data_IF_968660087141
#
_entry.id   IF_968660087141
#
_cell.length_a   1.000
_cell.length_b   1.000
_cell.length_c   1.000
_cell.angle_alpha   90.00
_cell.angle_beta   90.00
_cell.angle_gamma   90.00
#
_symmetry.space_group_name_H-M   'P 1'
#
loop_
_entity.id
_entity.type
_entity.pdbx_description
1 polymer ?
#
# COMPACT_ATOMS: atom_id res chain seq x y z
N UNK A 1 17.37 -36.57 21.66
CA UNK A 1 17.92 -35.31 22.47
C UNK A 1 16.59 -34.72 23.02
N UNK A 2 16.70 -35.03 24.05
CA UNK A 2 15.33 -34.86 25.28
C UNK A 2 15.46 -33.54 25.78
N UNK A 3 16.17 -32.96 25.52
CA UNK A 3 16.38 -31.12 26.15
C UNK A 3 15.56 -29.93 24.92
N UNK A 4 15.81 -30.57 23.42
CA UNK A 4 15.27 -29.56 23.44
C UNK A 4 13.65 -29.63 23.26
N UNK A 5 13.70 -30.71 23.46
CA UNK A 5 11.26 -30.24 23.64
C UNK A 5 11.07 -30.51 24.66
N UNK A 6 11.81 -30.23 25.95
CA UNK A 6 11.79 -29.57 27.11
C UNK A 6 12.06 -27.68 27.00
N UNK A 7 12.90 -27.36 26.23
CA UNK A 7 13.08 -25.86 25.73
C UNK A 7 11.83 -25.45 24.96
N UNK A 8 11.59 -26.15 24.36
CA UNK A 8 10.45 -25.89 23.16
C UNK A 8 9.30 -25.82 23.87
N UNK A 9 8.83 -26.81 24.43
CA UNK A 9 7.75 -26.91 25.74
C UNK A 9 7.61 -25.51 26.67
N UNK A 10 8.58 -25.09 27.50
CA UNK A 10 9.02 -23.90 27.90
C UNK A 10 8.94 -22.44 27.30
N UNK A 11 9.28 -22.32 26.08
CA UNK A 11 8.81 -21.26 25.14
C UNK A 11 7.67 -21.50 24.65
N UNK A 12 7.02 -22.51 24.35
CA UNK A 12 5.36 -22.54 24.39
C UNK A 12 4.62 -21.87 25.57
N UNK A 13 5.00 -22.61 26.77
CA UNK A 13 4.45 -22.34 27.94
C UNK A 13 4.72 -20.39 28.15
N UNK A 14 5.85 -20.39 27.60
CA UNK A 14 6.01 -18.52 28.28
C UNK A 14 5.27 -17.45 27.42
N UNK A 15 4.96 -18.26 25.94
CA UNK A 15 4.23 -17.89 24.97
C UNK A 15 2.89 -17.63 24.94
N UNK A 16 2.34 -18.76 25.85
CA UNK A 16 0.78 -18.60 26.20
C UNK A 16 0.80 -18.13 26.96
N UNK A 17 1.93 -18.02 28.11
CA UNK A 17 0.98 -17.01 29.09
C UNK A 17 1.47 -15.27 29.01
N UNK A 18 2.27 -14.89 28.03
CA UNK A 18 2.33 -13.61 27.71
C UNK A 18 2.06 -12.78 26.35
N UNK A 19 0.97 -13.28 25.93
CA UNK A 19 0.81 -12.86 24.20
C UNK A 19 0.82 -11.36 24.11
N UNK A 20 1.09 -10.65 25.01
CA UNK A 20 0.83 -9.28 24.67
C UNK A 20 2.45 -8.78 24.69
N UNK A 21 3.44 -9.59 25.10
CA UNK A 21 4.73 -9.19 24.81
C UNK A 21 5.18 -9.63 23.46
N UNK A 22 4.81 -10.78 22.95
CA UNK A 22 5.18 -11.35 21.57
C UNK A 22 4.32 -9.94 20.46
N UNK A 23 3.32 -9.84 21.06
CA UNK A 23 2.44 -8.89 20.17
C UNK A 23 3.28 -7.22 20.01
N UNK A 24 4.01 -7.18 21.51
CA UNK A 24 4.40 -6.02 21.79
C UNK A 24 5.47 -5.83 21.05
N UNK A 25 6.64 -7.06 21.17
CA UNK A 25 7.49 -7.32 20.24
C UNK A 25 7.72 -7.20 18.94
N UNK A 26 6.50 -7.87 18.19
CA UNK A 26 6.40 -7.68 16.86
C UNK A 26 5.90 -6.35 15.94
N UNK A 27 5.04 -5.57 17.39
CA UNK A 27 5.22 -3.98 17.30
C UNK A 27 6.15 -2.76 16.73
N UNK A 28 7.11 -3.35 17.79
CA UNK A 28 8.64 -2.50 18.21
C UNK A 28 9.31 -2.85 17.22
N UNK A 29 9.74 -4.36 16.53
CA UNK A 29 10.16 -4.62 15.47
C UNK A 29 9.60 -3.67 14.08
N UNK A 30 8.29 -4.10 13.52
CA UNK A 30 7.93 -3.33 13.15
C UNK A 30 7.83 -1.90 13.07
N UNK A 31 7.49 -1.35 14.39
CA UNK A 31 7.94 0.41 14.08
C UNK A 31 9.56 0.54 13.54
N UNK A 32 10.46 -0.75 14.31
CA UNK A 32 11.77 -0.54 14.24
C UNK A 32 12.41 -0.54 12.86
N UNK A 33 11.66 -1.95 12.36
CA UNK A 33 12.23 -1.59 10.55
C UNK A 33 11.13 -0.61 10.19
N UNK A 34 10.47 -0.23 10.38
CA UNK A 34 9.80 1.23 9.37
C UNK A 34 11.17 2.34 9.60
N UNK A 35 11.48 2.63 10.51
CA UNK A 35 12.54 3.75 10.98
C UNK A 35 14.27 3.11 10.49
N UNK A 36 14.14 1.99 9.98
CA UNK A 36 15.19 1.75 9.25
C UNK A 36 15.09 1.98 7.47
N UNK A 37 13.63 1.54 6.99
CA UNK A 37 13.42 1.63 6.08
C UNK A 37 13.72 2.96 5.38
N UNK A 38 13.21 3.95 6.00
CA UNK A 38 13.58 5.31 5.64
C UNK A 38 14.94 5.76 5.34
N UNK A 39 15.73 4.87 6.01
CA UNK A 39 17.18 5.14 5.99
C UNK A 39 18.19 3.93 5.17
N UNK A 40 17.72 2.65 4.66
CA UNK A 40 18.39 1.81 3.90
C UNK A 40 17.34 0.72 3.30
N UNK A 41 17.44 1.62 1.48
CA UNK A 41 16.20 0.82 0.92
C UNK A 41 16.82 -1.07 0.60
N UNK A 42 17.97 -0.86 0.87
CA UNK A 42 18.86 -2.48 0.68
C UNK A 42 17.69 -3.35 1.77
N UNK A 43 17.25 -3.22 2.96
CA UNK A 43 16.78 -3.90 4.10
C UNK A 43 15.29 -3.76 3.64
N UNK A 44 15.35 -3.45 2.85
CA UNK A 44 13.04 -3.47 2.79
C UNK A 44 13.22 -4.22 1.36
N UNK A 45 14.49 -4.41 0.67
CA UNK A 45 14.17 -5.65 -0.36
C UNK A 45 14.35 -7.09 0.50
N UNK A 46 15.05 -7.19 1.26
CA UNK A 46 15.64 -8.74 2.14
C UNK A 46 14.18 -9.15 2.68
N UNK A 47 13.36 -7.86 3.35
CA UNK A 47 12.84 -8.55 4.48
C UNK A 47 11.22 -8.60 3.41
N UNK A 48 11.15 -8.01 2.05
CA UNK A 48 10.09 -8.24 1.45
C UNK A 48 10.40 -9.71 0.73
N UNK A 49 11.31 -10.15 0.57
CA UNK A 49 11.90 -11.70 0.02
C UNK A 49 11.46 -12.48 0.63
N UNK A 50 12.04 -12.15 2.55
CA UNK A 50 11.60 -13.09 3.06
C UNK A 50 10.24 -13.68 3.55
N UNK A 51 9.86 -12.43 3.57
CA UNK A 51 8.19 -12.25 3.79
C UNK A 51 7.16 -13.10 2.27
N UNK A 52 8.07 -12.93 1.49
CA UNK A 52 7.36 -13.62 -0.25
C UNK A 52 7.75 -15.20 0.46
N UNK A 53 8.93 -15.36 0.38
CA UNK A 53 9.46 -16.58 0.96
C UNK A 53 8.20 -17.84 2.15
N UNK A 54 7.70 -16.60 3.20
CA UNK A 54 6.54 -17.33 4.38
C UNK A 54 5.47 -17.36 3.54
N UNK A 55 5.27 -16.67 2.62
CA UNK A 55 3.90 -16.91 1.98
C UNK A 55 4.12 -18.28 1.21
N UNK A 56 4.70 -18.42 -0.20
CA UNK A 56 4.76 -19.37 -0.47
C UNK A 56 5.33 -21.33 0.45
N UNK A 57 5.48 -20.72 1.48
CA UNK A 57 6.02 -21.74 2.72
C UNK A 57 4.54 -21.64 3.27
N UNK A 58 3.75 -21.02 3.43
CA UNK A 58 2.11 -21.06 3.72
C UNK A 58 1.20 -21.79 2.84
N UNK A 59 1.26 -21.18 1.30
CA UNK A 59 0.80 -22.06 0.28
C UNK A 59 0.68 -23.67 0.12
N UNK A 60 2.19 -23.82 0.38
CA UNK A 60 2.58 -25.58 0.64
C UNK A 60 2.30 -25.97 1.92
N UNK A 61 1.80 -25.42 3.04
CA UNK A 61 1.73 -25.80 4.13
C UNK A 61 1.48 -27.47 4.63
N UNK A 62 0.33 -27.45 3.40
CA UNK A 62 0.02 -29.35 3.67
C UNK A 62 0.93 -30.27 3.16
N UNK A 63 1.41 -29.76 1.90
CA UNK A 63 2.36 -30.45 1.43
C UNK A 63 3.75 -30.87 1.97
N UNK A 64 4.27 -29.65 3.24
CA UNK A 64 5.59 -29.62 3.67
C UNK A 64 5.37 -30.47 4.98
N UNK A 65 4.10 -29.99 5.68
CA UNK A 65 3.58 -30.67 6.81
C UNK A 65 3.75 -32.04 6.38
N UNK A 66 2.34 -32.89 5.50
CA UNK A 66 3.12 -34.90 4.87
C UNK A 66 4.46 -34.60 4.63
N UNK A 67 5.00 -34.04 3.91
CA UNK A 67 6.52 -34.39 3.82
C UNK A 67 7.50 -34.62 5.14
N UNK A 68 7.52 -33.84 5.97
CA UNK A 68 7.88 -33.62 7.12
C UNK A 68 7.78 -35.25 7.81
N UNK A 69 6.36 -35.52 8.11
CA UNK A 69 5.50 -36.66 8.94
C UNK A 69 6.16 -37.84 8.09
N UNK A 70 6.54 -37.43 7.06
CA UNK A 70 6.61 -38.57 5.87
C UNK A 70 8.50 -39.03 6.24
N UNK A 71 9.29 -38.32 6.45
CA UNK A 71 10.72 -37.58 6.52
C UNK A 71 11.47 -38.19 7.99
N UNK A 72 10.53 -37.50 8.82
CA UNK A 72 11.23 -37.55 10.51
C UNK A 72 10.06 -38.01 10.71
N UNK A 73 9.18 -38.64 10.49
CA UNK A 73 8.43 -39.18 11.63
C UNK A 73 7.26 -38.93 12.37
N UNK A 74 7.69 -37.66 12.75
CA UNK A 74 6.93 -36.73 13.73
C UNK A 74 5.78 -35.83 13.11
N UNK A 75 4.79 -35.40 13.55
CA UNK A 75 3.97 -34.53 13.20
C UNK A 75 4.34 -33.23 13.75
N UNK A 76 3.92 -32.17 12.98
CA UNK A 76 4.10 -31.07 13.64
C UNK A 76 2.62 -30.74 14.16
N UNK A 77 2.54 -29.78 15.38
CA UNK A 77 1.64 -29.71 16.11
C UNK A 77 0.26 -28.46 15.69
N UNK A 78 -0.95 -28.81 15.28
CA UNK A 78 -1.86 -27.94 14.69
C UNK A 78 -1.76 -26.49 15.24
N UNK A 79 -1.69 -26.29 16.61
CA UNK A 79 -1.45 -25.10 17.52
C UNK A 79 -0.13 -24.23 16.72
N UNK A 80 0.85 -24.84 16.17
CA UNK A 80 2.17 -24.14 15.65
C UNK A 80 1.66 -23.55 14.59
N UNK A 81 1.27 -24.52 13.33
CA UNK A 81 0.83 -24.63 12.71
C UNK A 81 -0.11 -23.03 12.42
N UNK A 82 -1.16 -22.85 13.27
CA UNK A 82 -2.14 -21.75 13.42
C UNK A 82 -1.37 -20.51 13.73
N UNK A 83 -0.15 -20.92 14.71
CA UNK A 83 0.57 -20.01 15.50
C UNK A 83 1.47 -19.51 13.90
N UNK A 84 1.77 -20.21 13.30
CA UNK A 84 3.00 -19.67 11.92
C UNK A 84 1.82 -18.90 10.75
N UNK A 85 0.70 -19.29 11.01
CA UNK A 85 0.40 -18.91 9.89
C UNK A 85 -0.56 -17.30 10.30
N UNK A 86 -0.85 -17.00 11.46
CA UNK A 86 -1.00 -15.43 12.08
C UNK A 86 0.54 -14.87 12.30
N UNK A 87 1.28 -15.40 12.56
CA UNK A 87 2.96 -14.41 12.37
C UNK A 87 2.91 -13.83 10.80
N UNK A 88 2.64 -15.14 9.70
CA UNK A 88 2.67 -14.17 8.85
C UNK A 88 1.49 -13.23 8.47
N UNK A 89 0.49 -13.11 8.97
CA UNK A 89 -0.32 -12.52 8.84
C UNK A 89 -0.44 -11.26 9.53
N UNK A 90 0.36 -11.28 10.40
CA UNK A 90 0.48 -10.00 10.95
C UNK A 90 1.95 -9.44 10.48
N UNK A 91 3.35 -10.11 10.92
CA UNK A 91 4.15 -9.60 10.38
C UNK A 91 4.48 -9.11 8.83
N UNK A 92 3.52 -9.73 7.80
CA UNK A 92 3.44 -8.93 6.61
C UNK A 92 2.18 -7.87 6.86
N UNK A 93 1.30 -7.56 7.73
CA UNK A 93 0.11 -6.44 7.67
C UNK A 93 1.32 -5.52 8.29
N UNK A 94 1.87 -5.99 9.56
CA UNK A 94 2.92 -4.66 9.92
C UNK A 94 4.18 -4.19 9.20
N UNK A 95 4.58 -5.16 8.41
CA UNK A 95 5.78 -4.13 7.10
C UNK A 95 4.91 -4.14 6.59
N UNK A 96 3.72 -3.62 5.50
CA UNK A 96 3.12 -2.85 4.58
C UNK A 96 2.31 -1.52 5.35
N UNK A 97 1.72 -1.52 6.44
CA UNK A 97 0.73 -0.83 6.95
C UNK A 97 1.71 0.60 7.17
N UNK A 98 3.01 0.73 6.90
CA UNK A 98 3.37 2.28 7.31
C UNK A 98 3.61 2.58 5.85
N UNK A 99 3.93 1.90 4.86
CA UNK A 99 3.96 2.21 2.77
C UNK A 99 3.04 3.04 2.84
N UNK A 100 1.71 2.23 3.13
CA UNK A 100 0.14 2.76 2.91
C UNK A 100 0.06 3.51 3.79
N UNK A 101 0.13 4.12 4.90
CA UNK A 101 -0.15 4.85 5.64
C UNK A 101 0.75 5.70 5.18
N UNK A 102 1.88 5.79 4.85
CA UNK A 102 2.04 7.60 4.21
C UNK A 102 1.64 7.63 3.20
N UNK A 103 1.89 6.65 2.38
CA UNK A 103 1.20 6.93 0.48
C UNK A 103 -0.43 7.28 0.57
N UNK A 104 -1.33 6.99 1.56
CA UNK A 104 -2.51 7.44 1.75
C UNK A 104 -2.89 8.83 1.35
N UNK A 105 -3.50 9.19 0.73
CA UNK A 105 -4.50 10.04 0.36
C UNK A 105 -5.68 10.34 1.00
N UNK A 106 -5.20 10.81 2.20
CA UNK A 106 -6.44 10.54 3.44
C UNK A 106 -7.77 11.01 3.52
N UNK A 107 -7.65 12.37 2.19
CA UNK A 107 -9.27 12.80 2.31
C UNK A 107 -9.86 12.03 0.54
N UNK A 108 -9.37 11.17 0.25
CA UNK A 108 -10.20 10.36 -0.68
C UNK A 108 -10.81 8.89 -0.59
N UNK A 109 -11.11 7.85 -1.19
CA UNK A 109 -11.15 6.36 -1.32
C UNK A 109 -10.49 5.87 -0.76
N UNK A 110 -8.78 6.43 -0.89
CA UNK A 110 -8.12 5.15 0.02
C UNK A 110 -7.88 5.20 1.36
N UNK A 111 -8.36 6.52 1.96
CA UNK A 111 -8.69 5.74 3.85
C UNK A 111 -9.19 4.33 3.74
N UNK A 112 -10.02 4.39 2.95
CA UNK A 112 -11.29 3.17 3.10
C UNK A 112 -9.95 1.74 3.06
N UNK A 113 -9.28 1.57 2.57
CA UNK A 113 -8.15 0.29 1.78
C UNK A 113 -7.02 0.69 2.68
N UNK A 114 -6.67 1.55 3.84
CA UNK A 114 -5.57 1.61 4.34
C UNK A 114 -6.03 1.53 5.88
N UNK A 115 -7.41 1.94 5.99
CA UNK A 115 -8.35 1.60 7.44
C UNK A 115 -8.67 0.14 7.36
N UNK A 116 -8.68 -0.40 6.06
CA UNK A 116 -9.39 -2.35 6.38
C UNK A 116 -7.90 -2.87 6.57
N UNK A 117 -6.52 -2.27 5.81
CA UNK A 117 -5.42 -3.07 6.64
C UNK A 117 -5.35 -2.44 7.78
N UNK A 118 -5.44 -1.66 8.30
CA UNK A 118 -5.33 -1.22 10.19
C UNK A 118 -6.27 -2.37 10.60
N UNK A 119 -7.32 -2.21 10.26
CA UNK A 119 -8.29 -3.14 11.18
C UNK A 119 -7.38 -4.72 11.17
N UNK A 120 -7.34 -5.05 9.79
CA UNK A 120 -6.49 -6.36 9.77
C UNK A 120 -5.57 -6.42 10.79
N UNK A 121 -4.39 -5.60 10.93
CA UNK A 121 -3.43 -5.98 11.87
C UNK A 121 -3.58 -5.76 13.15
N UNK A 122 -4.62 -4.91 13.43
CA UNK A 122 -5.31 -4.75 15.03
C UNK A 122 -6.03 -6.22 15.54
N UNK A 123 -6.87 -6.67 14.40
CA UNK A 123 -7.49 -8.40 14.93
C UNK A 123 -5.92 -9.01 14.45
N UNK A 124 -5.25 -9.33 13.81
CA UNK A 124 -3.91 -10.17 13.52
C UNK A 124 -2.80 -10.28 15.05
N UNK A 125 -2.84 -9.03 15.55
CA UNK A 125 -2.17 -8.87 16.90
C UNK A 125 -3.13 -9.14 18.57
N UNK A 126 -4.28 -9.40 18.18
CA UNK A 126 -5.03 -9.62 19.36
C UNK A 126 -5.51 -10.89 19.00
N UNK A 127 -5.17 -11.89 20.06
CA UNK A 127 -5.28 -13.51 20.02
C UNK A 127 -6.65 -13.64 20.18
N UNK A 128 -7.41 -12.77 21.25
CA UNK A 128 -8.90 -13.18 20.84
C UNK A 128 -9.66 -13.23 20.03
N UNK A 129 -9.22 -12.19 19.69
CA UNK A 129 -10.02 -11.56 18.27
C UNK A 129 -9.45 -12.75 17.15
N UNK A 130 -8.90 -12.69 17.04
CA UNK A 130 -7.73 -13.65 15.54
C UNK A 130 -8.25 -15.18 16.24
N UNK A 131 -8.18 -15.82 16.98
CA UNK A 131 -7.99 -17.10 17.32
C UNK A 131 -9.84 -17.63 17.43
N UNK A 132 -10.71 -16.66 18.45
CA UNK A 132 -12.24 -16.85 18.51
C UNK A 132 -13.29 -16.67 17.77
N UNK A 133 -12.74 -15.46 17.11
CA UNK A 133 -13.75 -14.23 16.22
C UNK A 133 -13.61 -14.72 14.93
N UNK A 134 -12.44 -14.80 14.13
CA UNK A 134 -11.82 -14.40 13.10
C UNK A 134 -11.92 -15.97 12.45
N UNK A 135 -10.94 -16.71 12.97
CA UNK A 135 -10.41 -17.95 12.77
C UNK A 135 -11.68 -19.41 12.14
N UNK A 136 -12.41 -19.25 13.57
CA UNK A 136 -13.39 -20.10 13.34
C UNK A 136 -14.63 -19.36 11.88
N UNK A 137 -14.51 -18.30 11.35
CA UNK A 137 -15.38 -17.84 10.38
C UNK A 137 -14.75 -18.04 9.07
N UNK A 138 -15.16 -19.42 8.26
CA UNK A 138 -14.25 -19.53 7.26
C UNK A 138 -13.81 -18.33 6.58
N UNK A 139 -14.75 -17.93 5.94
CA UNK A 139 -15.12 -16.47 4.87
C UNK A 139 -14.07 -15.46 5.23
N UNK A 140 -14.21 -15.50 6.49
CA UNK A 140 -13.35 -14.07 6.84
C UNK A 140 -12.04 -14.15 7.03
N UNK A 141 -11.66 -15.65 7.66
CA UNK A 141 -10.03 -16.15 7.68
C UNK A 141 -9.50 -15.83 6.13
N UNK A 142 -10.40 -16.57 5.30
CA UNK A 142 -9.80 -16.10 3.62
C UNK A 142 -9.66 -15.11 3.16
N UNK A 143 -10.62 -13.94 3.74
CA UNK A 143 -10.77 -12.81 3.24
C UNK A 143 -9.45 -12.10 4.15
N UNK A 144 -9.27 -12.19 5.01
CA UNK A 144 -8.20 -11.67 5.73
C UNK A 144 -6.55 -12.41 5.23
N UNK A 145 -6.63 -13.54 4.23
CA UNK A 145 -5.47 -14.25 4.45
C UNK A 145 -5.00 -13.91 2.48
N UNK A 146 -6.33 -13.82 1.85
CA UNK A 146 -6.22 -12.53 0.72
C UNK A 146 -6.08 -11.39 0.61
N UNK A 147 -6.73 -10.51 1.43
CA UNK A 147 -6.40 -9.16 1.44
C UNK A 147 -4.65 -8.90 2.26
N UNK A 148 -4.42 -10.25 2.93
CA UNK A 148 -2.72 -9.90 3.58
C UNK A 148 -1.94 -10.10 2.31
N UNK A 149 -2.25 -11.05 1.37
CA UNK A 149 -1.52 -11.81 0.26
C UNK A 149 -1.32 -10.36 -0.64
N UNK A 150 -2.52 -10.14 -0.74
CA UNK A 150 -2.69 -8.55 -1.74
C UNK A 150 -1.74 -7.39 -1.45
N UNK A 151 -1.94 -6.98 -0.30
CA UNK A 151 -1.27 -6.16 0.35
C UNK A 151 0.27 -6.07 -0.09
N UNK A 152 0.81 -7.27 0.51
CA UNK A 152 2.16 -7.84 0.28
C UNK A 152 2.75 -8.02 -0.86
N UNK A 153 2.44 -8.38 -1.83
CA UNK A 153 2.73 -8.25 -3.18
C UNK A 153 2.58 -7.08 -3.55
N UNK A 154 1.43 -6.01 -3.44
CA UNK A 154 1.73 -4.65 -3.71
C UNK A 154 2.73 -3.30 -3.47
N UNK A 155 3.49 -4.29 -1.80
CA UNK A 155 4.27 -3.99 -1.77
C UNK A 155 5.81 -4.21 -2.23
N UNK A 156 5.71 -5.92 -2.42
CA UNK A 156 7.08 -6.41 -2.22
C UNK A 156 7.59 -6.65 -3.92
N UNK A 157 6.65 -6.38 -5.20
CA UNK A 157 6.24 -6.41 -6.83
C UNK A 157 7.26 -5.19 -7.01
N UNK A 158 6.82 -3.91 -6.74
CA UNK A 158 7.95 -3.23 -6.90
C UNK A 158 9.22 -3.31 -6.63
N UNK A 159 9.33 -3.28 -5.21
CA UNK A 159 10.64 -3.56 -4.87
C UNK A 159 11.61 -4.13 -5.11
N UNK A 160 10.87 -5.30 -5.65
CA UNK A 160 11.73 -6.55 -5.80
C UNK A 160 12.38 -6.50 -7.57
N UNK A 161 11.25 -6.25 -7.84
CA UNK A 161 10.95 -6.75 -9.36
C UNK A 161 11.31 -5.32 -10.10
N UNK A 162 10.81 -4.33 -9.28
CA UNK A 162 11.16 -2.59 -10.22
C UNK A 162 9.69 -2.74 -11.00
N UNK A 163 8.75 -3.57 -10.80
CA UNK A 163 7.55 -3.09 -11.59
C UNK A 163 6.72 -1.72 -10.99
N UNK A 164 6.23 -1.41 -11.99
CA UNK A 164 5.31 -0.27 -12.17
C UNK A 164 4.08 -0.55 -11.25
N UNK A 165 3.44 0.65 -10.53
CA UNK A 165 2.06 0.85 -9.56
C UNK A 165 0.92 -0.30 -10.44
N UNK A 166 0.93 0.41 -11.95
CA UNK A 166 -0.14 -0.89 -12.38
C UNK A 166 -0.02 -2.12 -12.77
N UNK A 167 1.59 -2.38 -13.10
CA UNK A 167 2.32 -4.02 -13.47
C UNK A 167 1.94 -4.75 -12.11
N UNK A 168 2.22 -4.38 -10.82
CA UNK A 168 2.40 -4.65 -9.24
C UNK A 168 0.84 -4.45 -9.05
N UNK A 169 0.14 -3.74 -9.39
CA UNK A 169 -0.89 -4.51 -8.68
C UNK A 169 -2.12 -5.17 -9.80
N UNK A 170 -1.82 -5.26 -11.07
CA UNK A 170 -2.87 -6.70 -11.83
C UNK A 170 -2.11 -7.93 -11.83
N UNK A 171 -0.76 -8.19 -11.42
CA UNK A 171 -0.05 -8.97 -10.83
C UNK A 171 -0.24 -9.69 -9.38
N UNK A 172 -0.68 -8.58 -8.43
CA UNK A 172 -1.10 -8.95 -7.15
C UNK A 172 -2.41 -9.31 -7.24
N UNK A 173 -3.55 -8.63 -7.92
CA UNK A 173 -4.94 -8.79 -8.01
C UNK A 173 -5.08 -10.74 -8.51
N UNK A 174 -4.18 -10.65 -10.13
CA UNK A 174 -4.14 -12.16 -10.59
C UNK A 174 -3.63 -13.20 -9.64
N UNK A 175 -2.70 -12.98 -9.22
CA UNK A 175 -2.23 -13.96 -8.23
C UNK A 175 -2.72 -14.17 -6.62
N UNK A 176 -3.87 -12.70 -6.12
CA UNK A 176 -4.71 -13.33 -5.29
C UNK A 176 -6.31 -13.77 -5.77
N UNK A 177 -6.59 -13.67 -7.23
CA UNK A 177 -7.87 -14.25 -6.94
C UNK A 177 -7.30 -15.73 -7.77
N UNK A 178 -6.39 -16.29 -8.30
CA UNK A 178 -5.58 -17.37 -8.66
C UNK A 178 -5.86 -17.96 -7.49
N UNK A 179 -4.72 -17.93 -6.46
CA UNK A 179 -4.73 -18.54 -4.69
C UNK A 179 -6.06 -18.35 -4.10
N UNK A 180 -7.18 -17.98 -4.25
CA UNK A 180 -8.23 -17.55 -3.65
C UNK A 180 -9.57 -18.91 -4.38
N UNK A 181 -8.93 -19.03 -5.69
CA UNK A 181 -10.04 -20.00 -6.27
C UNK A 181 -9.53 -21.43 -5.90
N UNK A 182 -9.14 -22.58 -5.04
CA UNK A 182 -8.45 -23.26 -4.06
C UNK A 182 -9.35 -23.13 -2.54
N UNK A 183 -9.11 -21.75 -2.27
CA UNK A 183 -9.49 -21.58 -1.08
C UNK A 183 -11.88 -21.66 -1.05
N UNK A 184 -11.64 -20.86 -2.08
CA UNK A 184 -13.42 -20.56 -1.96
C UNK A 184 -14.14 -21.90 -2.95
N UNK A 185 -13.20 -23.00 -3.46
CA UNK A 185 -13.89 -24.56 -3.67
C UNK A 185 -13.98 -25.08 -2.77
N UNK A 186 -12.92 -24.73 -1.39
CA UNK A 186 -13.25 -25.50 -0.30
C UNK A 186 -14.69 -25.02 0.22
N UNK A 187 -14.86 -23.87 0.23
CA UNK A 187 -16.22 -23.38 0.87
C UNK A 187 -17.39 -23.71 0.12
N UNK A 188 -17.24 -24.29 -1.25
CA UNK A 188 -18.29 -23.87 -1.96
C UNK A 188 -17.69 -25.72 -2.81
N UNK A 189 -18.01 -26.73 -2.48
CA UNK A 189 -17.06 -27.89 -2.98
C UNK A 189 -17.92 -28.05 -4.59
N UNK A 190 -17.42 -28.03 -5.51
CA UNK A 190 -16.82 -28.34 -6.98
C UNK A 190 -17.45 -29.78 -7.11
N UNK A 191 -18.65 -30.11 -6.91
CA UNK A 191 -19.27 -31.56 -7.43
C UNK A 191 -19.71 -31.67 -8.67
N UNK A 192 -20.31 -30.52 -9.51
CA UNK A 192 -20.87 -30.32 -10.78
C UNK A 192 -20.31 -29.40 -11.54
N UNK A 193 -20.38 -29.15 -12.46
CA UNK A 193 -20.02 -28.45 -13.63
C UNK A 193 -20.84 -26.57 -13.03
N UNK A 194 -21.71 -26.78 -12.52
CA UNK A 194 -22.91 -25.42 -12.56
C UNK A 194 -21.89 -25.00 -11.30
N UNK A 195 -21.62 -26.12 -10.11
CA UNK A 195 -20.78 -25.59 -8.92
C UNK A 195 -19.67 -24.97 -9.53
N UNK A 196 -18.74 -25.40 -10.21
CA UNK A 196 -17.30 -25.05 -10.56
C UNK A 196 -17.00 -23.60 -11.56
N UNK A 197 -18.54 -23.58 -11.92
CA UNK A 197 -18.64 -22.25 -13.14
C UNK A 197 -19.08 -21.80 -11.69
N UNK A 198 -19.87 -21.41 -10.89
CA UNK A 198 -20.76 -20.69 -9.80
C UNK A 198 -19.16 -19.98 -8.89
N UNK A 199 -17.91 -20.72 -8.77
CA UNK A 199 -17.16 -20.51 -8.13
C UNK A 199 -16.46 -19.74 -8.93
N UNK A 200 -16.24 -20.05 -10.07
CA UNK A 200 -15.08 -18.94 -10.90
C UNK A 200 -15.89 -17.76 -11.21
N UNK A 201 -17.61 -17.61 -11.24
CA UNK A 201 -18.32 -16.65 -11.27
C UNK A 201 -17.84 -15.33 -10.38
N UNK A 202 -18.20 -16.49 -8.74
CA UNK A 202 -17.56 -15.43 -7.62
C UNK A 202 -15.89 -14.94 -7.40
N UNK A 203 -15.23 -16.11 -8.06
CA UNK A 203 -13.93 -15.42 -8.42
C UNK A 203 -13.59 -13.69 -8.81
N UNK A 204 -14.16 -14.31 -10.42
CA UNK A 204 -14.18 -12.57 -11.38
C UNK A 204 -14.75 -11.67 -10.83
N UNK A 205 -16.05 -11.95 -9.83
CA UNK A 205 -17.11 -10.85 -9.34
C UNK A 205 -16.16 -10.37 -8.22
N UNK A 206 -15.08 -10.93 -7.24
CA UNK A 206 -14.21 -10.18 -6.49
C UNK A 206 -13.69 -9.50 -7.77
N UNK A 207 -12.47 -10.10 -8.29
CA UNK A 207 -11.19 -9.65 -8.95
C UNK A 207 -12.09 -8.74 -9.89
N UNK A 208 -12.92 -8.48 -10.35
CA UNK A 208 -13.82 -7.26 -10.95
C UNK A 208 -13.84 -5.97 -10.04
N UNK A 209 -14.66 -6.43 -8.86
CA UNK A 209 -14.95 -5.25 -8.04
C UNK A 209 -13.30 -4.27 -7.43
N UNK A 210 -12.15 -5.82 -7.18
CA UNK A 210 -11.09 -4.95 -7.17
C UNK A 210 -10.55 -4.14 -7.68
N UNK A 211 -10.86 -4.83 -9.10
CA UNK A 211 -10.18 -3.82 -10.49
C UNK A 211 -11.10 -2.23 -10.48
N UNK A 212 -12.31 -2.17 -10.02
CA UNK A 212 -13.22 -1.20 -10.52
C UNK A 212 -12.37 0.04 -9.12
N UNK A 213 -11.94 -0.56 -7.77
CA UNK A 213 -11.83 -0.25 -6.52
C UNK A 213 -10.41 0.03 -7.04
N UNK A 214 -9.55 -0.16 -7.43
CA UNK A 214 -7.92 0.24 -7.77
C UNK A 214 -7.45 1.37 -7.69
N UNK A 215 -8.73 2.43 -7.54
CA UNK A 215 -8.17 3.88 -7.07
C UNK A 215 -8.02 4.28 -5.68
N UNK A 216 -8.82 3.71 -5.07
CA UNK A 216 -9.03 3.21 -3.60
C UNK A 216 -7.75 2.77 -2.73
N UNK A 217 -6.84 1.88 -3.74
CA UNK A 217 -5.51 1.34 -3.35
C UNK A 217 -4.65 2.60 -3.21
N UNK A 218 -3.73 2.84 -2.45
CA UNK A 218 -2.88 3.66 -2.51
C UNK A 218 -1.19 3.03 -3.30
N UNK A 219 -0.86 3.64 -3.77
CA UNK A 219 0.58 3.46 -4.22
C UNK A 219 1.74 3.33 -3.56
N UNK A 220 2.19 1.76 -2.85
CA UNK A 220 2.43 1.14 -1.40
C UNK A 220 4.09 2.31 -1.69
N UNK A 221 4.68 2.33 -2.73
CA UNK A 221 6.05 2.52 -2.67
C UNK A 221 5.98 4.17 -3.45
N UNK A 222 5.38 4.84 -3.63
CA UNK A 222 4.97 6.14 -4.14
C UNK A 222 4.65 7.47 -3.41
N UNK A 223 5.39 8.14 -2.62
CA UNK A 223 4.70 9.59 -1.85
C UNK A 223 5.30 10.69 -2.57
N UNK A 224 5.28 11.34 -1.80
CA UNK A 224 5.29 13.09 -2.24
C UNK A 224 6.10 13.30 -1.32
N UNK A 225 7.52 13.90 -1.34
CA UNK A 225 8.31 14.62 -0.68
C UNK A 225 8.37 15.93 -0.56
N UNK A 226 8.39 16.43 -1.59
CA UNK A 226 7.93 17.95 -1.52
C UNK A 226 6.93 18.40 -2.83
N UNK A 227 6.19 19.44 -2.60
CA UNK A 227 5.03 19.88 -3.26
C UNK A 227 4.85 21.34 -3.86
N UNK A 228 4.92 22.31 -4.96
CA UNK A 228 4.65 23.64 -4.46
C UNK A 228 3.87 23.97 -5.62
N UNK A 229 2.84 25.00 -5.78
CA UNK A 229 2.26 26.06 -6.51
C UNK A 229 3.02 27.31 -6.70
N UNK A 230 3.49 27.81 -7.81
CA UNK A 230 4.65 28.78 -7.88
C UNK A 230 4.26 29.45 -9.05
N UNK A 231 4.87 30.32 -9.19
CA UNK A 231 5.12 31.81 -10.28
C UNK A 231 6.00 31.58 -11.46
N UNK A 232 6.96 30.79 -10.57
CA UNK A 232 8.47 30.10 -10.69
C UNK A 232 9.50 29.51 -10.78
N UNK A 233 10.29 28.79 -11.91
CA UNK A 233 10.83 27.73 -11.27
C UNK A 233 12.64 28.19 -11.27
N UNK A 234 12.98 28.01 -10.87
CA UNK A 234 14.64 28.18 -11.24
C UNK A 234 15.71 27.02 -10.52
N UNK A 235 16.64 27.06 -11.50
CA UNK A 235 17.21 25.21 -11.22
C UNK A 235 16.22 24.43 -10.78
N UNK A 236 15.26 24.04 -11.45
CA UNK A 236 14.41 22.86 -11.35
C UNK A 236 14.12 22.75 -9.86
N UNK A 237 13.75 24.13 -9.36
CA UNK A 237 13.47 24.24 -7.50
C UNK A 237 12.39 25.20 -7.67
N UNK A 238 11.57 25.16 -7.24
CA UNK A 238 10.04 25.98 -7.21
C UNK A 238 10.72 27.01 -6.08
N UNK A 239 9.58 28.46 -6.93
CA UNK A 239 9.39 29.63 -5.81
C UNK A 239 8.90 29.26 -4.97
N UNK A 240 8.41 30.25 -3.45
CA UNK A 240 7.68 30.00 -2.92
C UNK A 240 6.09 29.67 -3.07
N UNK A 241 6.14 28.75 -2.06
CA UNK A 241 4.48 27.61 -2.52
C UNK A 241 3.02 28.88 -2.24
N UNK A 242 1.88 28.98 -3.60
CA UNK A 242 1.40 29.89 -3.60
C UNK A 242 0.02 29.05 -3.06
N UNK A 243 -0.67 29.32 -1.95
CA UNK A 243 -2.42 28.62 -1.37
C UNK A 243 -3.15 29.50 -2.10
N UNK A 244 -3.03 31.05 -2.39
CA UNK A 244 -3.92 31.85 -3.04
C UNK A 244 -3.17 32.46 -4.55
N UNK A 245 -3.15 32.90 -5.61
CA UNK A 245 -3.10 32.91 -6.67
C UNK A 245 -4.12 34.38 -7.04
N UNK A 246 -3.51 35.21 -7.24
CA UNK A 246 -4.80 37.04 -8.27
C UNK A 246 -4.38 36.62 -9.64
N UNK A 247 -5.92 36.37 -10.18
CA UNK A 247 -6.19 36.48 -11.48
C UNK A 247 -4.83 37.09 -12.35
N UNK A 248 -4.65 38.49 -11.76
CA UNK A 248 -3.59 39.34 -12.57
C UNK A 248 -1.81 38.41 -12.47
N UNK A 249 -1.79 38.06 -11.37
CA UNK A 249 -0.80 36.83 -11.62
C UNK A 249 -0.82 35.47 -11.98
N UNK A 250 -1.97 35.31 -12.10
CA UNK A 250 -2.20 33.86 -12.82
C UNK A 250 -1.57 33.95 -14.42
N UNK A 251 -2.57 35.48 -14.67
CA UNK A 251 -2.76 35.74 -16.15
C UNK A 251 -1.19 36.20 -16.85
N UNK A 252 -0.42 36.81 -15.94
CA UNK A 252 1.04 37.31 -16.03
C UNK A 252 1.92 35.98 -16.34
N UNK A 253 2.00 35.45 -15.18
CA UNK A 253 3.36 34.63 -15.35
C UNK A 253 2.62 33.11 -15.30
N UNK A 254 1.66 32.64 -15.25
CA UNK A 254 1.51 31.21 -15.29
C UNK A 254 1.12 30.65 -13.88
N UNK A 255 1.32 29.25 -13.92
CA UNK A 255 1.54 28.25 -12.72
C UNK A 255 2.26 27.42 -13.67
N UNK A 256 3.40 26.81 -12.07
CA UNK A 256 4.06 25.70 -12.45
C UNK A 256 3.22 25.16 -11.16
N UNK A 257 3.05 23.52 -11.80
CA UNK A 257 2.26 22.26 -10.62
C UNK A 257 4.02 22.09 -10.04
N UNK A 258 4.73 22.18 -9.22
CA UNK A 258 5.86 21.33 -8.93
C UNK A 258 5.95 20.53 -7.71
N UNK A 259 6.26 18.64 -8.48
CA UNK A 259 6.17 17.79 -7.39
C UNK A 259 7.54 17.15 -7.02
N UNK A 260 7.67 16.95 -5.94
CA UNK A 260 8.66 15.03 -5.56
C UNK A 260 8.36 14.53 -4.90
N UNK A 261 8.64 13.31 -5.96
CA UNK A 261 7.91 12.26 -5.18
C UNK A 261 9.49 11.08 -5.02
N UNK A 262 9.46 10.54 -4.50
CA UNK A 262 10.22 9.67 -3.75
C UNK A 262 9.55 8.21 -4.58
N UNK A 263 10.50 7.16 -5.27
CA UNK A 263 10.32 6.09 -5.80
C UNK A 263 11.18 4.89 -5.35
N UNK A 264 11.62 3.55 -5.46
CA UNK A 264 12.30 2.58 -5.20
C UNK A 264 13.29 2.94 -6.60
N UNK A 265 14.79 2.79 -6.30
CA UNK A 265 15.63 2.35 -7.68
C UNK A 265 15.34 1.87 -8.60
N UNK A 266 15.27 2.39 -9.73
CA UNK A 266 14.89 1.31 -11.25
C UNK A 266 13.73 1.32 -11.17
N UNK A 267 12.59 2.05 -10.36
CA UNK A 267 10.91 1.95 -10.79
C UNK A 267 11.04 3.13 -12.19
N UNK A 268 10.74 2.75 -13.30
CA UNK A 268 9.83 3.13 -13.87
C UNK A 268 8.23 3.81 -14.11
N UNK A 269 7.85 5.04 -14.11
CA UNK A 269 6.34 4.94 -13.59
C UNK A 269 5.78 6.11 -14.67
N UNK A 270 5.06 5.89 -14.73
CA UNK A 270 3.85 7.12 -15.74
C UNK A 270 3.24 7.53 -15.07
N UNK A 271 3.23 8.98 -14.37
CA UNK A 271 2.52 9.80 -13.76
C UNK A 271 1.33 10.94 -14.65
N UNK A 272 0.36 11.56 -13.81
CA UNK A 272 -0.25 12.47 -14.48
C UNK A 272 -0.49 13.90 -12.85
N UNK A 273 -0.48 14.46 -13.85
CA UNK A 273 -0.32 15.86 -13.77
C UNK A 273 -1.82 16.28 -13.90
N UNK A 274 -2.75 15.87 -12.98
CA UNK A 274 -4.58 16.16 -13.13
C UNK A 274 -4.72 17.43 -13.15
N UNK A 275 -5.16 18.57 -13.33
CA UNK A 275 -5.51 19.67 -13.18
C UNK A 275 -6.95 20.14 -13.24
N UNK A 276 -7.60 20.59 -12.43
CA UNK A 276 -8.84 20.50 -12.10
C UNK A 276 -9.36 21.51 -11.10
N UNK A 277 -10.58 22.56 -11.80
CA UNK A 277 -11.48 23.67 -11.32
C UNK A 277 -12.49 23.10 -10.76
N UNK A 278 -12.81 23.61 -9.99
CA UNK A 278 -14.29 23.37 -9.35
C UNK A 278 -14.54 22.23 -9.45
N UNK A 279 -13.70 21.52 -8.68
CA UNK A 279 -14.04 19.72 -8.99
C UNK A 279 -14.06 19.49 -10.55
N UNK A 280 -14.24 19.70 -11.48
CA UNK A 280 -14.10 18.96 -12.53
C UNK A 280 -12.60 19.54 -13.66
N UNK A 281 -12.08 18.16 -14.19
CA UNK A 281 -10.77 17.83 -14.73
C UNK A 281 -10.79 18.89 -16.01
N UNK A 282 -10.04 19.42 -16.35
CA UNK A 282 -9.31 20.80 -17.50
C UNK A 282 -8.29 20.39 -18.32
N UNK A 283 -7.34 19.74 -17.74
CA UNK A 283 -6.20 19.23 -18.31
C UNK A 283 -6.11 17.94 -17.46
N UNK A 284 -5.09 16.87 -18.40
CA UNK A 284 -4.27 15.57 -17.87
C UNK A 284 -2.89 16.01 -18.59
N UNK A 285 -1.72 15.90 -18.17
CA UNK A 285 -0.48 15.95 -18.71
C UNK A 285 0.35 14.98 -18.05
N UNK A 286 0.93 14.03 -19.11
CA UNK A 286 1.72 12.80 -18.47
C UNK A 286 3.20 12.99 -18.08
N UNK A 287 3.72 12.68 -17.27
CA UNK A 287 5.19 12.90 -16.97
C UNK A 287 5.61 11.43 -16.75
N UNK A 288 6.93 11.28 -17.58
CA UNK A 288 7.47 9.88 -17.03
C UNK A 288 8.80 10.08 -15.96
N UNK A 289 8.62 9.49 -14.69
CA UNK A 289 9.39 9.63 -13.44
C UNK A 289 10.33 8.18 -13.31
N UNK A 290 11.34 8.05 -13.14
CA UNK A 290 12.54 7.32 -12.91
C UNK A 290 12.96 7.48 -11.77
N UNK A 291 12.88 6.42 -10.81
CA UNK A 291 13.38 6.22 -9.77
C UNK A 291 14.94 5.99 -9.19
N UNK A 292 15.35 6.30 -7.86
CA UNK A 292 16.79 6.28 -8.17
C UNK A 292 17.56 7.27 -7.05
N UNK A 293 16.94 8.64 -6.82
CA UNK A 293 17.27 9.28 -6.18
C UNK A 293 16.94 9.95 -4.95
N UNK A 294 17.91 10.03 -4.09
CA UNK A 294 17.77 10.20 -2.54
C UNK A 294 16.51 11.15 -2.43
N UNK A 295 16.51 12.57 -3.02
CA UNK A 295 15.56 13.16 -3.18
C UNK A 295 14.41 13.19 -3.82
N UNK A 296 14.10 12.48 -4.09
CA UNK A 296 12.95 11.59 -5.28
C UNK A 296 13.32 12.34 -6.41
N UNK A 297 12.39 11.98 -7.57
CA UNK A 297 11.97 12.19 -8.99
C UNK A 297 11.26 13.92 -8.98
N UNK A 298 11.64 14.59 -9.57
CA UNK A 298 11.16 15.74 -9.64
C UNK A 298 10.60 16.38 -10.92
N UNK A 299 9.28 16.53 -10.98
CA UNK A 299 8.53 16.33 -11.94
C UNK A 299 7.56 18.27 -11.65
N UNK A 300 7.38 18.63 -13.16
CA UNK A 300 6.60 19.82 -12.82
C UNK A 300 5.97 19.97 -14.64
N UNK A 301 4.72 21.08 -14.17
CA UNK A 301 3.92 21.32 -15.44
C UNK A 301 3.87 22.82 -15.57
N UNK A 302 3.87 23.55 -16.62
CA UNK A 302 3.60 24.99 -16.30
C UNK A 302 2.42 25.02 -17.29
N UNK A 303 1.44 25.72 -16.51
CA UNK A 303 0.30 25.85 -17.24
C UNK A 303 0.51 27.71 -17.29
N UNK A 304 -0.26 27.84 -18.63
CA UNK A 304 -0.42 29.03 -19.15
C UNK A 304 -1.54 29.41 -19.14
N UNK A 305 -2.36 28.51 -19.70
CA UNK A 305 -3.92 28.81 -20.40
C UNK A 305 -4.55 28.55 -19.34
N UNK A 306 -5.40 29.50 -18.80
CA UNK A 306 -6.55 29.41 -17.81
C UNK A 306 -7.61 29.87 -18.50
N UNK A 307 -9.05 29.11 -18.19
CA UNK A 307 -10.19 29.28 -18.71
C UNK A 307 -10.26 31.35 -18.36
N UNK A 308 -11.47 32.11 -18.92
CA UNK A 308 -11.93 33.29 -18.84
C UNK A 308 -12.17 33.58 -17.85
N UNK A 309 -12.78 33.19 -16.91
CA UNK A 309 -12.94 33.48 -15.71
C UNK A 309 -12.48 32.18 -14.82
N UNK A 310 -11.00 33.19 -14.51
CA UNK A 310 -10.39 31.38 -12.89
C UNK A 310 -10.74 31.51 -12.07
N UNK A 311 -11.58 32.34 -11.37
CA UNK A 311 -11.79 32.19 -9.85
C UNK A 311 -12.47 31.05 -9.27
N UNK A 312 -11.57 31.01 -8.38
CA UNK A 312 -11.98 29.67 -7.75
C UNK A 312 -11.23 28.27 -7.33
N UNK A 313 -11.50 27.15 -7.12
CA UNK A 313 -11.08 26.25 -6.16
C UNK A 313 -10.10 25.78 -7.67
N UNK A 314 -8.97 25.48 -7.30
CA UNK A 314 -8.24 24.52 -8.11
C UNK A 314 -7.59 23.56 -7.46
N UNK A 315 -7.60 22.59 -8.13
CA UNK A 315 -6.25 21.62 -7.69
C UNK A 315 -5.25 20.49 -8.41
N UNK A 316 -4.86 20.21 -8.29
CA UNK A 316 -3.52 19.28 -9.23
C UNK A 316 -3.43 17.85 -8.57
N UNK A 317 -4.04 17.13 -8.85
CA UNK A 317 -3.91 15.98 -8.46
C UNK A 317 -2.78 15.02 -9.43
N UNK A 318 -1.85 14.02 -8.66
CA UNK A 318 -0.84 13.62 -9.57
C UNK A 318 -1.33 12.37 -8.72
N UNK A 319 -1.42 11.54 -10.46
CA UNK A 319 -1.91 10.49 -10.36
C UNK A 319 -0.87 9.35 -11.42
N UNK A 320 -1.01 7.84 -10.66
CA UNK A 320 -0.59 6.98 -11.28
C UNK A 320 -1.19 6.68 -13.02
N UNK A 321 -1.01 5.93 -14.20
CA UNK A 321 -1.52 5.52 -15.16
C UNK A 321 -2.56 4.91 -15.01
N UNK A 322 -3.07 4.03 -13.76
CA UNK A 322 -4.43 3.62 -13.22
C UNK A 322 -5.22 3.68 -12.49
N UNK A 323 -4.39 5.40 -12.45
CA UNK A 323 -5.64 6.40 -11.77
C UNK A 323 -5.57 5.95 -10.30
N UNK A 324 -4.72 5.73 -9.37
CA UNK A 324 -4.13 5.75 -7.91
C UNK A 324 -4.13 6.92 -7.55
N UNK A 325 -4.35 7.89 -6.64
CA UNK A 325 -3.84 9.04 -5.71
C UNK A 325 -2.19 9.12 -5.57
N UNK A 326 -1.29 9.65 -6.02
CA UNK A 326 -0.23 10.05 -5.51
C UNK A 326 -0.15 11.00 -4.13
N UNK A 327 -0.76 12.30 -4.69
CA UNK A 327 -1.07 13.31 -3.82
C UNK A 327 -1.84 14.77 -4.26
N UNK A 328 -2.27 15.49 -3.99
CA UNK A 328 -3.46 16.21 -4.64
C UNK A 328 -2.73 17.87 -3.81
N UNK A 329 -2.51 18.51 -4.77
CA UNK A 329 -1.53 20.18 -4.21
C UNK A 329 -3.06 20.97 -4.48
N UNK A 330 -3.19 21.95 -3.65
CA UNK A 330 -4.39 22.90 -3.37
C UNK A 330 -4.19 24.48 -3.61
N UNK A 331 -4.52 25.13 -4.45
CA UNK A 331 -4.89 26.65 -4.28
C UNK A 331 -6.04 26.85 -4.31
N UNK A 332 -6.25 28.65 -4.31
CA UNK A 332 -7.71 29.08 -4.58
C UNK A 332 -6.82 30.68 -5.42
N UNK A 333 -7.65 30.45 -6.86
CA UNK A 333 -7.54 32.12 -7.55
C UNK A 333 -8.76 33.10 -7.28
N UNK A 334 -8.12 33.89 -7.03
CA UNK A 334 -9.16 35.15 -6.11
C UNK A 334 -9.03 36.44 -7.40
N UNK A 335 -10.03 37.20 -7.44
CA UNK A 335 -9.85 38.32 -8.32
C UNK A 335 -8.83 39.83 -7.82
N UNK A 336 -8.70 39.60 -6.62
CA UNK A 336 -7.82 40.72 -5.33
C UNK A 336 -6.51 39.85 -5.40
N UNK A 337 -5.42 41.15 -5.86
CA UNK A 337 -3.92 40.44 -5.47
C UNK A 337 -3.95 40.94 -3.87
N UNK A 338 -4.29 39.85 -2.96
CA UNK A 338 -3.12 39.92 -1.37
C UNK A 338 -2.46 39.47 -1.67
N UNK A 339 -1.39 39.95 -2.05
CA UNK A 339 0.20 39.50 -1.65
C UNK A 339 -0.27 39.42 -0.25
N UNK A 340 -0.05 38.68 0.35
CA UNK A 340 0.01 38.16 2.27
C UNK A 340 1.21 37.36 1.86
N UNK A 341 2.16 37.95 2.86
CA UNK A 341 3.20 37.29 3.42
C UNK A 341 2.70 36.14 3.99
N UNK A 342 3.35 35.05 4.11
CA UNK A 342 2.64 33.82 5.25
C UNK A 342 2.94 34.16 6.35
N UNK A 343 2.89 33.53 7.86
CA UNK A 343 2.77 34.36 8.90
C UNK A 343 4.41 33.39 9.24
N UNK A 344 5.16 34.53 10.04
CA UNK A 344 6.32 33.94 10.42
C UNK A 344 6.20 32.73 10.91
N UNK A 345 6.61 32.18 11.15
CA UNK A 345 7.40 30.78 11.66
C UNK A 345 8.51 30.86 12.32
N UNK A 346 7.88 31.49 13.93
CA UNK A 346 9.08 31.47 14.60
C UNK A 346 9.09 30.52 15.12
N UNK A 347 10.21 30.38 15.50
CA UNK A 347 11.06 29.17 16.68
C UNK A 347 10.83 27.48 16.61
#
# INVERSE_FOLDING_TARGET
MPNLTLYVQRILELMKRYPGVIALGGFISGVGSFILVDRQQGLATWIAIIMLVSWVWLMLENSLTQLFTKVFKREIPQPLLRYATQMIHQESLFFVLPFFFITTTWNSGQLAFTGLLGAAALISITDPLYYKWLAPRRWLFLAMHTLTLFAALLTALPIILHLTTSQSFKLALGIAMLLSFPSLASIFPIRTVRGGLSVLCITVAIGATGWFLRSWVPPATLWMTEVAISTQLQDRTPGASLEQVSVAQLRRDGLYAYTAINAPRGLDERIYHVWKFNGKEVDRIALDIHGGRKEGYRAWTHKQNFPGNPVGKWQVRVLTEDGQVIGVLRFVVTDTGQDNPAPNQAK
#
